data_IF_310801180956
#
_entry.id   IF_310801180956
#
_cell.length_a   1.000
_cell.length_b   1.000
_cell.length_c   1.000
_cell.angle_alpha   90.00
_cell.angle_beta   90.00
_cell.angle_gamma   90.00
#
_symmetry.space_group_name_H-M   'P 1'
#
loop_
_entity.id
_entity.type
_entity.pdbx_description
1 polymer ?
#
# COMPACT_ATOMS: atom_id res chain seq x y z
N UNK A 1 -28.51 -31.89 35.17
CA UNK A 1 -28.13 -30.55 34.28
C UNK A 1 -27.43 -29.55 34.07
N UNK A 2 -26.85 -29.17 35.48
CA UNK A 2 -26.61 -28.30 35.27
C UNK A 2 -24.59 -27.90 34.99
N UNK A 3 -24.32 -28.93 34.97
CA UNK A 3 -23.14 -29.72 34.00
C UNK A 3 -23.03 -29.79 32.36
N UNK A 4 -24.09 -30.05 31.82
CA UNK A 4 -24.21 -29.92 31.04
C UNK A 4 -24.08 -28.54 30.10
N UNK A 5 -24.54 -27.72 30.30
CA UNK A 5 -24.92 -26.35 30.39
C UNK A 5 -23.48 -25.68 30.14
N UNK A 6 -23.12 -25.72 31.15
CA UNK A 6 -21.53 -25.17 31.57
C UNK A 6 -20.85 -26.04 30.17
N UNK A 7 -20.73 -26.75 29.96
CA UNK A 7 -19.69 -27.54 29.14
C UNK A 7 -19.95 -27.05 27.55
N UNK A 8 -21.40 -26.96 27.27
CA UNK A 8 -22.10 -26.75 26.34
C UNK A 8 -21.35 -24.95 25.71
N UNK A 9 -21.73 -24.32 27.13
CA UNK A 9 -21.21 -22.85 27.24
C UNK A 9 -19.77 -22.58 26.68
N UNK A 10 -18.46 -23.59 27.42
CA UNK A 10 -17.59 -23.53 27.34
C UNK A 10 -17.49 -23.77 25.70
N UNK A 11 -18.06 -24.74 25.09
CA UNK A 11 -17.37 -25.14 23.75
C UNK A 11 -18.22 -24.66 22.80
N UNK A 12 -18.97 -23.62 23.07
CA UNK A 12 -19.87 -22.27 22.21
C UNK A 12 -18.93 -21.33 22.63
N UNK A 13 -18.37 -20.98 23.50
CA UNK A 13 -17.35 -20.07 23.62
C UNK A 13 -15.99 -20.27 22.90
N UNK A 14 -15.44 -21.67 22.83
CA UNK A 14 -14.49 -22.02 22.62
C UNK A 14 -14.66 -22.06 20.69
N UNK A 15 -15.96 -21.78 20.32
CA UNK A 15 -16.34 -21.49 18.36
C UNK A 15 -16.28 -20.27 18.55
N UNK A 16 -16.14 -19.33 19.34
CA UNK A 16 -16.01 -18.13 19.44
C UNK A 16 -14.51 -17.26 18.94
N UNK A 17 -13.92 -18.35 19.34
CA UNK A 17 -12.53 -17.65 19.82
C UNK A 17 -11.89 -19.10 18.88
N UNK A 18 -12.20 -19.19 17.60
CA UNK A 18 -11.74 -19.57 16.55
C UNK A 18 -10.91 -18.03 15.77
N UNK A 19 -9.75 -18.27 15.89
CA UNK A 19 -9.04 -17.10 15.05
C UNK A 19 -9.54 -17.70 13.61
N UNK A 20 -10.23 -16.11 13.00
CA UNK A 20 -10.46 -16.30 11.69
C UNK A 20 -9.22 -16.32 11.19
N UNK A 21 -8.98 -17.41 10.98
CA UNK A 21 -6.91 -18.12 9.80
C UNK A 21 -7.64 -17.31 8.50
N UNK A 22 -7.19 -15.71 8.52
CA UNK A 22 -7.29 -15.22 7.19
C UNK A 22 -6.84 -16.12 6.27
N UNK A 23 -7.00 -17.29 5.42
CA UNK A 23 -6.23 -17.86 4.52
C UNK A 23 -6.04 -16.89 3.89
N UNK A 24 -3.83 -16.84 3.39
CA UNK A 24 -3.73 -16.39 2.85
C UNK A 24 -4.12 -16.76 1.39
N UNK A 25 -4.44 -15.30 -0.06
CA UNK A 25 -4.93 -15.58 -1.01
C UNK A 25 -4.23 -15.47 -2.35
N UNK A 26 -4.78 -16.06 -3.61
CA UNK A 26 -3.83 -16.48 -4.82
C UNK A 26 -3.07 -15.12 -4.69
N UNK A 27 -1.74 -15.08 -5.19
CA UNK A 27 -1.25 -13.64 -5.30
C UNK A 27 -1.81 -12.93 -5.87
N UNK A 28 -2.25 -13.45 -7.36
CA UNK A 28 -2.73 -12.31 -8.30
C UNK A 28 -4.51 -11.68 -7.41
N UNK A 29 -4.94 -12.46 -6.46
CA UNK A 29 -5.85 -11.41 -5.94
C UNK A 29 -5.56 -10.24 -4.70
N UNK A 30 -4.48 -10.78 -4.69
CA UNK A 30 -3.57 -10.06 -3.62
C UNK A 30 -3.09 -8.35 -4.37
N UNK A 31 -2.82 -8.81 -5.28
CA UNK A 31 -1.96 -7.80 -6.39
C UNK A 31 -3.59 -6.95 -6.72
N UNK A 32 -4.41 -7.72 -7.35
CA UNK A 32 -5.30 -7.13 -7.88
C UNK A 32 -6.32 -6.70 -7.16
N UNK A 33 -6.19 -6.47 -5.54
CA UNK A 33 -6.95 -5.32 -4.93
C UNK A 33 -6.48 -3.97 -4.61
N UNK A 34 -5.41 -3.93 -5.13
CA UNK A 34 -4.68 -2.53 -5.05
C UNK A 34 -5.00 -1.68 -6.93
N UNK A 35 -5.89 -2.22 -7.47
CA UNK A 35 -5.89 -2.06 -8.86
C UNK A 35 -6.83 -0.62 -8.11
N UNK A 36 -6.54 0.20 -9.70
CA UNK A 36 -7.86 1.61 -9.53
C UNK A 36 -9.65 0.58 -9.39
N UNK A 37 -9.45 -0.09 -11.08
CA UNK A 37 -10.75 -0.97 -10.69
C UNK A 37 -11.68 -1.53 -9.54
N UNK A 38 -10.96 -1.63 -8.61
CA UNK A 38 -11.74 -2.46 -7.59
C UNK A 38 -11.26 -1.09 -6.28
N UNK A 39 -10.85 0.18 -6.84
CA UNK A 39 -10.80 1.06 -5.44
C UNK A 39 -12.59 2.21 -5.62
N UNK A 40 -12.54 2.50 -4.32
CA UNK A 40 -13.90 3.35 -4.56
C UNK A 40 -13.52 4.81 -4.96
N UNK A 41 -12.48 5.41 -5.09
CA UNK A 41 -11.86 6.91 -5.62
C UNK A 41 -11.91 6.78 -7.10
N UNK A 42 -12.17 5.44 -8.01
CA UNK A 42 -11.87 4.97 -9.67
C UNK A 42 -13.01 6.01 -10.58
N UNK A 43 -13.73 6.60 -10.15
CA UNK A 43 -14.38 7.66 -10.85
C UNK A 43 -13.94 9.16 -11.06
N UNK A 44 -13.07 9.27 -9.67
CA UNK A 44 -12.66 10.64 -9.29
C UNK A 44 -11.07 10.27 -10.05
N UNK A 45 -10.82 9.58 -9.48
CA UNK A 45 -9.08 9.20 -10.30
C UNK A 45 -9.14 9.08 -11.80
N UNK A 46 -9.76 8.79 -12.37
CA UNK A 46 -10.04 8.69 -14.28
C UNK A 46 -10.83 9.52 -14.28
N UNK A 47 -11.29 11.19 -13.47
CA UNK A 47 -11.82 12.42 -13.82
C UNK A 47 -10.50 13.28 -14.03
N UNK A 48 -9.74 12.82 -12.84
CA UNK A 48 -8.29 13.90 -12.85
C UNK A 48 -7.70 13.91 -13.69
N UNK A 49 -7.65 12.56 -14.57
CA UNK A 49 -6.72 11.69 -15.83
C UNK A 49 -6.99 12.65 -16.47
N UNK A 50 -8.28 12.58 -16.83
CA UNK A 50 -9.03 13.22 -18.19
C UNK A 50 -9.46 14.84 -18.42
N UNK A 51 -9.87 15.31 -17.13
CA UNK A 51 -10.24 16.33 -16.87
C UNK A 51 -9.27 17.37 -16.26
N UNK A 52 -8.11 17.06 -15.95
CA UNK A 52 -7.58 17.94 -14.95
C UNK A 52 -7.34 19.33 -15.41
N UNK A 53 -6.57 20.02 -14.57
CA UNK A 53 -6.42 21.58 -14.87
C UNK A 53 -5.21 21.20 -16.03
N UNK A 54 -3.95 20.22 -15.82
CA UNK A 54 -3.09 20.02 -16.60
C UNK A 54 -3.16 18.82 -17.41
N UNK A 55 -2.80 18.79 -18.89
CA UNK A 55 -2.82 17.42 -19.37
C UNK A 55 -1.35 17.14 -19.40
N UNK A 56 -0.91 15.81 -18.74
CA UNK A 56 0.37 15.14 -18.68
C UNK A 56 0.95 14.95 -19.96
N UNK A 57 -0.20 14.48 -20.76
CA UNK A 57 1.03 14.34 -22.37
C UNK A 57 1.19 15.13 -23.15
N UNK A 58 0.65 16.73 -22.80
CA UNK A 58 0.99 18.02 -23.37
C UNK A 58 1.92 18.69 -22.47
N UNK A 59 2.50 18.41 -21.27
CA UNK A 59 3.33 18.94 -20.55
C UNK A 59 4.43 17.66 -21.00
N UNK A 60 4.42 16.76 -20.80
CA UNK A 60 5.78 15.76 -21.25
C UNK A 60 6.30 15.98 -22.97
N UNK A 61 5.28 16.12 -23.65
CA UNK A 61 5.71 16.75 -25.04
C UNK A 61 6.64 18.29 -24.99
N UNK A 62 5.58 19.25 -24.63
CA UNK A 62 6.44 20.37 -24.47
C UNK A 62 8.01 20.57 -23.60
N UNK A 63 8.16 19.84 -22.78
CA UNK A 63 9.01 19.65 -21.84
C UNK A 63 9.93 18.77 -22.17
N UNK A 64 9.58 17.71 -23.12
CA UNK A 64 10.61 17.11 -23.69
C UNK A 64 12.39 16.84 -23.33
N UNK A 65 12.51 18.24 -23.92
CA UNK A 65 14.22 18.56 -24.12
C UNK A 65 14.47 18.73 -22.45
N UNK A 66 13.55 19.55 -21.70
CA UNK A 66 14.09 20.02 -20.37
C UNK A 66 13.91 19.01 -19.10
N UNK A 67 13.68 17.84 -19.45
CA UNK A 67 13.14 16.39 -18.32
C UNK A 67 14.46 15.94 -18.44
N UNK A 68 15.23 16.16 -19.05
CA UNK A 68 16.60 14.97 -19.35
C UNK A 68 16.37 13.66 -19.43
N UNK A 69 14.77 13.18 -20.05
CA UNK A 69 14.79 11.50 -20.25
C UNK A 69 15.19 11.70 -21.76
N UNK A 70 16.19 10.45 -22.30
CA UNK A 70 16.12 10.05 -23.02
C UNK A 70 14.77 9.79 -24.11
N UNK A 71 14.15 8.57 -23.12
CA UNK A 71 12.67 7.86 -23.76
C UNK A 71 11.74 9.23 -24.52
N UNK A 72 12.04 10.58 -23.84
CA UNK A 72 11.32 11.47 -24.50
C UNK A 72 11.12 12.07 -25.89
N UNK A 73 12.81 11.93 -26.38
CA UNK A 73 13.27 12.93 -27.24
C UNK A 73 12.40 12.49 -28.74
N UNK A 74 12.02 11.12 -29.04
CA UNK A 74 11.76 10.89 -30.23
C UNK A 74 9.79 10.83 -30.41
N UNK A 75 9.62 11.48 -29.12
CA UNK A 75 7.90 11.79 -29.25
C UNK A 75 8.22 12.94 -30.06
N UNK A 76 7.08 12.85 -30.87
CA UNK A 76 6.88 14.00 -32.45
C UNK A 76 5.25 14.57 -31.91
N UNK A 77 3.99 13.58 -31.85
CA UNK A 77 2.97 14.07 -30.82
C UNK A 77 2.83 14.05 -29.21
N UNK A 78 1.71 14.52 -28.51
CA UNK A 78 1.24 14.20 -27.76
C UNK A 78 0.33 13.01 -27.56
N UNK A 79 -0.44 12.83 -28.86
CA UNK A 79 -1.32 11.68 -29.34
C UNK A 79 -0.34 10.45 -29.70
N UNK A 80 0.64 10.46 -29.57
CA UNK A 80 1.51 9.08 -29.73
C UNK A 80 1.95 8.54 -28.56
N UNK A 81 1.40 9.57 -27.28
CA UNK A 81 0.89 9.05 -25.86
C UNK A 81 -0.36 8.48 -25.49
N UNK A 82 -0.14 6.91 -24.65
CA UNK A 82 -1.42 6.44 -23.64
C UNK A 82 -0.61 6.62 -22.44
N UNK A 83 -1.84 6.21 -21.69
CA UNK A 83 -1.74 6.07 -20.56
C UNK A 83 -1.73 4.52 -20.18
N UNK A 84 -0.75 4.08 -19.30
CA UNK A 84 -0.42 2.92 -18.59
C UNK A 84 -1.88 2.51 -17.55
N UNK A 85 -1.68 1.51 -16.88
CA UNK A 85 -2.96 1.25 -15.85
C UNK A 85 -2.70 2.02 -14.21
N UNK A 86 -3.32 2.53 -13.65
CA UNK A 86 -2.89 2.75 -12.92
C UNK A 86 -2.81 2.18 -11.55
N UNK A 87 -1.42 2.68 -10.91
CA UNK A 87 -1.02 1.98 -10.06
C UNK A 87 -0.93 2.51 -8.00
N UNK A 88 -1.38 2.08 -7.30
CA UNK A 88 -1.25 2.48 -5.68
C UNK A 88 -0.13 3.16 -5.34
N UNK A 89 0.49 3.54 -4.81
CA UNK A 89 1.70 4.16 -4.00
C UNK A 89 1.49 5.17 -2.82
N UNK A 90 1.51 3.93 -1.61
CA UNK A 90 1.74 4.12 -0.12
C UNK A 90 2.97 4.80 0.24
N UNK A 91 2.66 6.40 0.58
CA UNK A 91 3.96 6.96 1.52
C UNK A 91 4.39 6.41 2.69
N UNK A 92 5.39 6.32 2.87
CA UNK A 92 6.23 5.73 4.12
C UNK A 92 5.99 6.85 5.38
N UNK A 93 5.11 6.61 6.17
CA UNK A 93 5.71 7.47 7.29
C UNK A 93 6.38 7.11 8.74
N UNK A 94 6.73 8.04 9.78
CA UNK A 94 7.14 7.97 10.56
C UNK A 94 7.60 6.50 11.16
N UNK A 95 6.02 6.20 11.73
CA UNK A 95 5.39 4.67 12.15
C UNK A 95 6.11 3.50 11.20
N UNK A 96 5.91 3.89 10.06
CA UNK A 96 6.99 2.58 8.88
C UNK A 96 8.34 2.05 9.22
N UNK A 97 9.02 3.59 9.43
CA UNK A 97 10.29 4.16 9.22
C UNK A 97 10.67 3.31 11.25
N UNK A 98 9.80 3.68 12.03
CA UNK A 98 10.17 2.94 13.36
C UNK A 98 10.46 1.49 13.51
N UNK A 99 9.14 0.95 12.62
CA UNK A 99 8.51 -0.21 12.73
C UNK A 99 9.99 -1.13 11.91
N UNK A 100 10.13 -0.61 10.62
CA UNK A 100 11.25 -1.40 10.23
C UNK A 100 12.64 -1.37 10.98
N UNK A 101 12.79 -0.18 11.47
CA UNK A 101 14.03 -0.19 12.57
C UNK A 101 13.84 -0.99 13.64
N UNK A 102 12.81 -1.57 14.33
CA UNK A 102 12.76 -2.49 15.45
C UNK A 102 12.04 -4.17 14.58
N UNK A 103 12.89 -4.07 13.68
CA UNK A 103 12.18 -5.31 13.05
C UNK A 103 11.06 -5.72 13.15
N UNK A 104 9.46 -4.92 13.70
CA UNK A 104 8.62 -5.07 13.61
C UNK A 104 7.64 -5.18 12.33
N UNK A 105 6.34 -6.59 12.23
CA UNK A 105 5.57 -6.04 11.23
C UNK A 105 5.00 -4.88 10.66
N UNK A 106 5.21 -4.94 9.43
CA UNK A 106 4.77 -3.33 9.11
C UNK A 106 3.21 -3.34 7.90
N UNK A 107 2.81 -4.93 7.92
CA UNK A 107 1.16 -4.64 7.25
C UNK A 107 0.54 -3.44 7.17
N UNK A 108 0.03 -3.63 8.58
CA UNK A 108 -0.72 -2.35 9.27
C UNK A 108 -0.64 -1.12 9.17
N UNK A 109 0.39 -1.09 9.82
CA UNK A 109 0.87 0.70 9.28
C UNK A 109 1.00 0.55 7.47
N UNK A 110 1.39 0.33 6.50
CA UNK A 110 1.50 -0.10 5.18
C UNK A 110 -0.58 0.03 5.29
N UNK A 111 -1.35 -0.31 5.29
CA UNK A 111 -2.58 -0.19 4.95
C UNK A 111 -3.16 0.63 5.66
N UNK A 112 -2.99 1.45 6.32
CA UNK A 112 -3.40 2.70 6.74
C UNK A 112 -2.39 4.27 6.28
N UNK A 113 -1.39 3.81 5.96
CA UNK A 113 -0.67 5.11 5.13
C UNK A 113 -1.18 5.82 4.40
N UNK A 114 -1.11 6.98 3.99
CA UNK A 114 -1.40 7.68 2.99
C UNK A 114 -0.75 7.14 1.31
N UNK A 115 -1.75 7.29 0.74
CA UNK A 115 -0.79 6.72 -0.49
C UNK A 115 -1.76 7.97 -1.61
N UNK A 116 -0.86 7.71 -2.88
CA UNK A 116 -1.55 8.45 -4.19
C UNK A 116 -1.48 7.74 -5.07
N UNK A 117 -1.90 8.16 -6.16
CA UNK A 117 -1.70 6.82 -7.78
C UNK A 117 -0.49 7.31 -8.45
N UNK A 118 0.00 6.47 -8.87
CA UNK A 118 0.80 6.61 -10.00
C UNK A 118 0.76 6.28 -11.45
N UNK A 119 0.36 6.35 -12.70
CA UNK A 119 0.34 6.45 -14.07
C UNK A 119 1.37 6.37 -14.43
N UNK A 120 1.84 5.17 -15.60
CA UNK A 120 2.56 5.47 -16.84
C UNK A 120 2.04 5.83 -17.72
N UNK A 121 3.28 6.46 -18.61
CA UNK A 121 2.70 7.15 -19.79
C UNK A 121 3.82 6.24 -20.53
N UNK A 122 3.14 5.86 -21.73
CA UNK A 122 3.80 4.87 -22.82
C UNK A 122 3.70 6.15 -24.10
N UNK A 123 4.61 5.64 -24.63
CA UNK A 123 4.87 6.11 -26.25
C UNK A 123 4.62 4.92 -26.90
N UNK A 124 3.80 5.25 -28.29
CA UNK A 124 3.02 4.20 -29.50
C UNK A 124 3.40 4.70 -30.10
N UNK A 125 4.52 3.68 -30.89
CA UNK A 125 5.37 3.69 -32.42
C UNK A 125 5.32 2.50 -32.67
N UNK A 126 5.07 2.46 -34.02
CA UNK A 126 4.48 1.02 -35.14
C UNK A 126 4.32 0.15 -34.13
N UNK A 127 3.58 -0.06 -33.54
CA UNK A 127 2.50 -0.87 -32.62
C UNK A 127 3.73 -1.91 -31.63
N UNK A 128 4.84 -0.38 -31.30
CA UNK A 128 5.69 -0.52 -29.83
C UNK A 128 4.84 0.31 -28.87
N UNK A 129 5.03 -0.29 -27.65
CA UNK A 129 4.60 0.63 -26.29
C UNK A 129 5.64 0.79 -25.57
N UNK A 130 6.45 1.83 -25.26
CA UNK A 130 7.89 2.28 -24.71
C UNK A 130 7.03 2.78 -23.72
N UNK A 131 7.09 2.43 -22.26
CA UNK A 131 7.32 3.39 -21.39
C UNK A 131 8.26 4.52 -21.51
N UNK A 132 7.69 5.80 -21.32
CA UNK A 132 8.49 7.26 -21.12
C UNK A 132 8.17 7.80 -19.81
N UNK A 133 7.91 7.95 -19.13
CA UNK A 133 7.52 8.69 -18.04
C UNK A 133 6.72 7.94 -17.12
N UNK A 134 6.02 8.81 -15.74
CA UNK A 134 4.92 8.53 -15.36
C UNK A 134 4.39 9.74 -14.61
N UNK A 135 3.01 9.75 -14.14
CA UNK A 135 2.54 11.32 -13.38
C UNK A 135 1.67 10.53 -12.51
N UNK A 136 1.65 11.66 -11.27
CA UNK A 136 0.83 11.32 -10.22
C UNK A 136 -0.13 12.05 -9.41
N UNK A 137 -0.93 11.08 -9.26
CA UNK A 137 -2.55 12.28 -8.83
C UNK A 137 -2.24 11.91 -7.38
N UNK A 138 -2.73 12.78 -6.57
CA UNK A 138 -2.89 12.82 -4.92
C UNK A 138 -4.07 13.75 -4.50
N UNK A 139 -4.87 12.88 -3.12
CA UNK A 139 -6.16 13.72 -2.90
C UNK A 139 -5.74 14.97 -2.11
N UNK A 140 -5.96 16.19 -2.58
CA UNK A 140 -5.01 17.64 -2.04
C UNK A 140 -6.79 18.52 -2.50
N UNK A 141 -6.98 19.21 -1.40
CA UNK A 141 -7.88 20.30 -1.35
C UNK A 141 -9.43 19.92 -1.76
N UNK A 142 -9.43 19.00 -1.00
CA UNK A 142 -10.74 18.21 -1.21
C UNK A 142 -11.04 17.32 -2.31
N UNK A 143 -10.50 17.14 -3.27
CA UNK A 143 -10.06 16.33 -4.62
C UNK A 143 -8.85 15.79 -5.27
N UNK A 144 -9.33 14.52 -6.17
CA UNK A 144 -7.93 14.08 -6.42
C UNK A 144 -7.54 14.88 -8.19
N UNK A 145 -5.85 14.90 -7.71
CA UNK A 145 -5.36 16.17 -8.78
C UNK A 145 -3.91 15.72 -9.02
N UNK A 146 -3.84 15.92 -10.26
CA UNK A 146 -2.33 15.78 -10.82
C UNK A 146 -1.85 16.66 -9.94
N UNK A 147 -0.59 16.16 -9.35
CA UNK A 147 0.39 16.83 -8.60
C UNK A 147 1.51 16.80 -9.30
N UNK A 148 2.16 16.06 -9.78
CA UNK A 148 3.63 15.73 -10.27
C UNK A 148 3.51 15.11 -11.92
N UNK A 149 4.02 15.58 -12.90
CA UNK A 149 4.85 14.82 -14.21
C UNK A 149 5.93 14.82 -14.35
N UNK A 150 6.14 13.45 -14.79
CA UNK A 150 7.62 13.37 -15.10
C UNK A 150 8.04 11.87 -14.40
N UNK A 151 7.40 11.59 -12.90
CA UNK A 151 8.25 10.89 -12.01
C UNK A 151 9.12 10.94 -11.52
N UNK A 152 9.79 9.96 -10.25
CA UNK A 152 10.99 9.94 -10.34
C UNK A 152 11.60 8.47 -10.46
N UNK A 153 10.67 7.31 -10.59
CA UNK A 153 11.18 5.92 -10.94
C UNK A 153 10.92 6.15 -12.56
N UNK A 154 12.43 4.83 -13.00
CA UNK A 154 12.93 5.01 -14.35
C UNK A 154 11.26 4.56 -14.77
N UNK A 155 11.37 4.34 -16.49
CA UNK A 155 10.08 4.61 -16.93
C UNK A 155 9.50 3.05 -16.90
N UNK A 156 10.44 2.47 -16.87
CA UNK A 156 10.41 0.78 -17.09
C UNK A 156 10.31 0.13 -16.00
N UNK A 157 10.57 0.58 -14.65
CA UNK A 157 10.46 0.12 -13.04
C UNK A 157 8.53 1.10 -13.08
N UNK A 158 7.96 1.76 -13.23
CA UNK A 158 6.92 2.43 -13.28
C UNK A 158 5.95 1.81 -13.98
N UNK A 159 6.32 0.90 -15.47
CA UNK A 159 5.60 0.61 -16.05
C UNK A 159 5.14 -1.49 -15.59
N UNK A 160 6.90 -1.91 -15.24
CA UNK A 160 6.86 -3.08 -14.57
C UNK A 160 5.69 -2.79 -13.26
N UNK A 161 5.55 -1.91 -12.18
CA UNK A 161 5.17 -1.73 -11.00
C UNK A 161 3.14 -1.80 -11.58
N UNK A 162 2.83 -1.21 -12.64
CA UNK A 162 1.24 -1.16 -13.48
C UNK A 162 0.57 -2.49 -13.71
N UNK A 163 1.85 -3.23 -14.59
CA UNK A 163 1.74 -4.59 -15.24
C UNK A 163 1.25 -6.16 -13.57
N UNK A 164 0.22 -6.02 -13.52
CA UNK A 164 -0.17 -7.19 -12.75
C UNK A 164 -0.08 -8.84 -13.16
N UNK A 165 0.29 -8.20 -14.41
CA UNK A 165 1.07 -9.65 -14.83
C UNK A 165 2.06 -10.18 -14.44
N UNK A 166 2.87 -8.89 -14.72
CA UNK A 166 4.43 -8.99 -14.74
C UNK A 166 4.78 -9.14 -13.14
N UNK A 167 3.97 -8.64 -12.57
CA UNK A 167 4.49 -8.82 -10.72
C UNK A 167 3.92 -10.07 -10.73
N UNK A 168 2.58 -10.80 -11.29
CA UNK A 168 2.26 -12.49 -10.43
C UNK A 168 3.26 -12.72 -11.53
N UNK A 169 4.13 -13.19 -12.41
CA UNK A 169 4.89 -13.75 -12.86
C UNK A 169 6.01 -14.34 -11.96
N UNK A 170 6.79 -12.58 -11.74
CA UNK A 170 8.03 -11.99 -10.79
C UNK A 170 7.54 -12.99 -9.52
N UNK A 171 6.20 -12.91 -8.55
CA UNK A 171 6.31 -13.43 -7.28
C UNK A 171 6.27 -14.88 -7.44
N UNK A 172 5.70 -15.66 -8.58
CA UNK A 172 5.65 -17.17 -8.42
C UNK A 172 7.06 -17.33 -9.23
N UNK A 173 7.66 -16.44 -9.66
CA UNK A 173 9.20 -17.47 -9.72
C UNK A 173 9.86 -17.67 -8.90
N UNK A 174 9.75 -16.43 -7.54
CA UNK A 174 10.36 -16.53 -6.18
C UNK A 174 9.50 -17.17 -5.43
N UNK A 175 8.42 -18.21 -5.95
CA UNK A 175 7.71 -19.40 -5.36
C UNK A 175 7.12 -18.61 -4.07
N UNK A 176 6.30 -17.59 -4.53
CA UNK A 176 5.30 -16.84 -3.90
C UNK A 176 3.98 -16.60 -4.56
N UNK A 177 2.77 -18.00 -4.03
CA UNK A 177 2.10 -18.40 -4.75
C UNK A 177 0.78 -17.76 -3.88
N UNK A 178 0.75 -17.69 -2.94
CA UNK A 178 -0.53 -17.11 -1.76
C UNK A 178 0.41 -15.77 -1.21
N UNK A 179 -0.85 -14.73 -1.35
CA UNK A 179 -0.01 -13.64 0.05
C UNK A 179 -1.94 -13.23 0.72
N UNK A 180 -1.48 -12.41 1.91
CA UNK A 180 -2.52 -12.09 2.53
C UNK A 180 -2.45 -10.39 2.06
N UNK A 181 -1.08 -9.97 1.72
CA UNK A 181 -1.14 -8.23 1.33
C UNK A 181 0.31 -8.13 0.18
N UNK A 182 -0.23 -7.28 -0.62
CA UNK A 182 0.36 -6.54 -1.76
C UNK A 182 0.48 -5.26 -1.47
N UNK A 183 1.55 -4.20 -1.02
CA UNK A 183 1.67 -2.99 -1.73
C UNK A 183 2.50 -2.56 -2.22
N UNK A 184 2.66 -1.77 -2.98
CA UNK A 184 3.81 -0.29 -3.47
C UNK A 184 4.01 0.80 -2.49
N UNK A 185 4.83 0.94 -1.80
CA UNK A 185 5.42 2.27 -0.92
C UNK A 185 6.76 2.59 -1.39
N UNK A 186 7.03 3.95 -0.87
CA UNK A 186 7.81 5.12 -1.05
C UNK A 186 8.49 5.15 -0.07
N UNK A 187 10.21 5.02 0.00
CA UNK A 187 10.90 5.59 0.89
C UNK A 187 11.73 6.97 0.52
N UNK A 188 11.26 7.78 0.00
CA UNK A 188 11.77 9.10 -1.01
C UNK A 188 13.49 9.17 -0.24
N UNK A 189 13.77 9.25 1.85
CA UNK A 189 15.30 9.61 1.61
C UNK A 189 15.70 8.49 1.30
N UNK A 190 15.43 7.25 0.71
CA UNK A 190 16.42 6.19 0.07
C UNK A 190 16.59 5.85 -0.84
N UNK A 191 15.99 7.22 -1.88
CA UNK A 191 15.35 7.11 -3.48
C UNK A 191 15.43 5.91 -4.45
N UNK A 192 14.56 4.81 -3.49
CA UNK A 192 13.94 3.58 -3.64
C UNK A 192 12.03 3.71 -3.34
N UNK A 193 11.88 3.31 -4.36
CA UNK A 193 10.24 2.60 -4.00
C UNK A 193 10.64 1.08 -3.48
N UNK A 194 9.08 0.38 -3.05
CA UNK A 194 9.53 -0.78 -2.61
C UNK A 194 8.21 -1.77 -2.94
N UNK A 195 8.29 -2.85 -3.88
CA UNK A 195 7.13 -3.87 -3.66
C UNK A 195 6.97 -4.66 -2.62
N UNK A 196 5.84 -4.51 -1.74
CA UNK A 196 5.69 -5.10 -0.20
C UNK A 196 5.03 -6.63 -0.46
N UNK A 197 5.27 -7.69 0.13
CA UNK A 197 4.36 -8.87 0.58
C UNK A 197 4.22 -9.69 1.59
N UNK A 198 3.15 -9.90 2.06
CA UNK A 198 3.04 -10.58 3.30
C UNK A 198 2.80 -11.95 2.62
N UNK A 199 2.69 -13.45 3.00
CA UNK A 199 2.75 -14.11 2.77
C UNK A 199 2.80 -15.39 4.18
N UNK A 200 1.34 -15.15 4.88
CA UNK A 200 1.69 -16.19 6.15
C UNK A 200 2.00 -15.45 7.36
N UNK A 201 3.27 -15.63 7.90
CA UNK A 201 3.72 -15.00 8.55
C UNK A 201 5.51 -14.03 8.38
N UNK A 202 5.32 -14.57 6.90
CA UNK A 202 6.69 -13.98 7.04
C UNK A 202 6.40 -12.49 5.40
N UNK A 203 7.43 -11.54 5.13
CA UNK A 203 6.88 -10.53 4.89
C UNK A 203 8.59 -10.26 3.78
N UNK A 204 8.04 -10.09 2.54
CA UNK A 204 9.37 -9.80 1.74
C UNK A 204 9.11 -8.49 0.75
N UNK A 205 10.20 -7.97 0.56
CA UNK A 205 10.67 -6.37 0.14
C UNK A 205 11.11 -7.00 -1.25
N UNK A 206 10.82 -6.17 -2.38
CA UNK A 206 11.34 -5.83 -4.02
C UNK A 206 11.65 -4.61 -4.04
N UNK A 207 13.71 -3.95 -3.82
CA UNK A 207 13.58 -2.56 -4.35
C UNK A 207 13.50 -2.12 -5.52
N UNK A 208 12.90 -1.33 -5.77
CA UNK A 208 12.73 -0.41 -7.03
C UNK A 208 13.45 0.75 -6.81
N UNK A 209 14.91 0.40 -7.24
CA UNK A 209 16.23 1.35 -6.92
C UNK A 209 16.18 2.72 -8.33
N UNK A 210 15.77 3.60 -8.12
CA UNK A 210 15.70 5.11 -9.51
C UNK A 210 16.76 5.95 -8.96
N UNK A 211 17.82 5.83 -7.84
CA UNK A 211 19.09 6.41 -8.13
C UNK A 211 19.99 5.83 -9.10
N UNK A 212 20.80 6.58 -9.82
CA UNK A 212 22.08 5.82 -10.86
C UNK A 212 22.69 4.86 -9.54
N UNK A 213 23.67 3.77 -10.49
CA UNK A 213 24.07 2.94 -9.66
C UNK A 213 23.46 1.01 -9.55
N UNK A 214 22.08 1.58 -9.58
CA UNK A 214 21.60 -0.04 -9.56
C UNK A 214 21.29 -0.18 -7.54
N UNK A 215 22.18 0.06 -6.97
CA UNK A 215 22.25 -0.63 -5.77
C UNK A 215 22.26 0.76 -4.97
N UNK A 216 21.15 0.64 -3.87
CA UNK A 216 21.30 1.26 -2.93
C UNK A 216 21.72 0.73 -1.02
N UNK A 217 22.73 0.95 -0.71
CA UNK A 217 22.65 0.91 0.57
C UNK A 217 22.87 -0.50 1.06
N UNK A 218 23.55 -1.38 -0.13
CA UNK A 218 23.54 -2.69 0.26
C UNK A 218 22.30 -3.46 -0.83
N UNK A 219 21.26 -3.12 -1.18
CA UNK A 219 19.80 -3.70 -2.01
C UNK A 219 19.96 -3.62 -3.36
N UNK A 220 19.89 -4.57 -3.99
CA UNK A 220 19.58 -4.97 -5.36
C UNK A 220 18.65 -4.25 -5.78
N UNK A 221 18.81 -4.14 -7.20
CA UNK A 221 17.39 -3.36 -8.14
C UNK A 221 16.32 -4.96 -8.27
N UNK A 222 15.06 -4.47 -7.66
CA UNK A 222 14.48 -6.14 -8.29
C UNK A 222 14.82 -7.42 -7.93
N UNK A 223 15.95 -7.24 -6.46
CA UNK A 223 15.99 -8.48 -5.80
C UNK A 223 14.85 -8.77 -4.70
N UNK A 224 14.29 -10.28 -4.21
CA UNK A 224 13.42 -9.98 -3.23
C UNK A 224 14.50 -10.24 -1.95
N UNK A 225 13.91 -9.53 -0.86
CA UNK A 225 14.68 -9.90 0.25
C UNK A 225 13.38 -10.53 1.73
N UNK A 226 13.82 -11.31 2.23
CA UNK A 226 12.83 -11.19 3.62
C UNK A 226 13.53 -10.11 4.59
N UNK A 227 11.89 -10.06 5.49
CA UNK A 227 12.21 -8.46 5.90
C UNK A 227 13.97 -8.93 6.83
N UNK A 228 14.03 -9.97 6.80
CA UNK A 228 15.39 -9.67 8.16
C UNK A 228 16.68 -9.33 7.60
N UNK A 229 16.75 -9.72 5.93
CA UNK A 229 17.62 -9.56 5.42
C UNK A 229 17.18 -8.04 4.71
N UNK A 230 16.43 -7.06 4.83
CA UNK A 230 15.98 -6.19 4.20
C UNK A 230 15.94 -4.81 5.27
N UNK A 231 16.08 -5.48 6.64
CA UNK A 231 16.15 -4.33 7.96
C UNK A 231 17.66 -4.62 7.99
N UNK A 232 18.25 -5.63 8.22
CA UNK A 232 19.24 -5.68 8.47
C UNK A 232 20.46 -4.60 6.98
N UNK A 233 20.37 -4.94 6.43
CA UNK A 233 20.70 -4.07 5.03
C UNK A 233 20.58 -2.64 5.41
N UNK A 234 19.15 -2.34 5.58
CA UNK A 234 18.78 -0.48 5.76
C UNK A 234 19.13 0.03 6.90
N UNK A 235 19.39 -0.86 8.34
CA UNK A 235 19.32 -0.07 9.79
C UNK A 235 20.04 0.63 9.55
N UNK A 236 21.81 0.63 9.24
CA UNK A 236 22.40 2.54 9.66
C UNK A 236 22.05 3.25 9.05
N UNK A 237 21.17 2.88 7.78
CA UNK A 237 20.89 4.40 6.71
C UNK A 237 19.29 5.19 7.30
N UNK A 238 18.51 3.83 7.87
CA UNK A 238 17.21 4.42 8.46
C UNK A 238 17.31 5.28 10.01
N UNK A 239 18.72 5.02 10.69
CA UNK A 239 18.84 5.70 11.92
C UNK A 239 19.08 7.25 11.76
N UNK A 240 20.06 7.41 10.32
CA UNK A 240 20.39 8.63 9.84
C UNK A 240 18.78 9.61 9.47
N UNK A 241 17.95 8.73 8.94
CA UNK A 241 17.16 9.47 8.32
C UNK A 241 16.54 10.24 9.55
N UNK A 242 16.06 9.12 11.09
CA UNK A 242 14.91 9.99 11.81
C UNK A 242 16.04 10.81 12.33
N UNK A 243 17.40 11.02 12.54
CA UNK A 243 17.80 12.14 13.46
C UNK A 243 17.81 13.44 12.22
N UNK A 244 17.84 13.21 11.00
CA UNK A 244 17.48 14.24 10.11
C UNK A 244 16.54 14.91 10.27
N UNK A 245 15.17 14.24 10.14
CA UNK A 245 13.65 14.42 10.48
C UNK A 245 12.63 15.02 11.50
N UNK A 246 13.20 16.22 11.85
CA UNK A 246 12.64 17.10 12.64
C UNK A 246 11.65 17.54 11.99
N UNK A 247 12.23 17.82 10.51
CA UNK A 247 10.95 18.88 9.43
C UNK A 247 9.69 17.44 8.99
N UNK A 248 9.86 16.44 9.37
CA UNK A 248 8.65 15.82 8.95
C UNK A 248 8.32 15.58 7.12
N UNK A 249 9.66 15.22 6.51
CA UNK A 249 9.88 14.97 5.43
C UNK A 249 10.42 13.34 5.10
N UNK A 250 10.96 12.45 6.12
CA UNK A 250 10.86 10.97 5.85
C UNK A 250 9.80 10.60 4.63
N UNK A 251 8.76 11.00 4.72
CA UNK A 251 7.02 10.51 4.10
C UNK A 251 7.34 11.18 2.33
N UNK A 252 7.75 12.07 2.07
CA UNK A 252 7.80 12.97 1.04
C UNK A 252 5.99 13.18 0.41
N UNK A 253 5.45 13.61 1.24
CA UNK A 253 4.30 14.19 0.65
C UNK A 253 4.17 15.84 -0.03
N UNK A 254 3.97 15.84 -0.99
CA UNK A 254 3.72 17.35 -0.70
C UNK A 254 3.21 18.10 0.44
N UNK A 255 3.81 19.28 0.56
CA UNK A 255 3.56 20.23 1.74
C UNK A 255 2.15 20.54 1.12
N UNK A 256 1.14 20.10 0.91
CA UNK A 256 -0.20 20.76 0.85
C UNK A 256 -0.64 21.22 2.26
N UNK A 257 -0.98 22.54 2.74
CA UNK A 257 -1.20 23.06 4.27
C UNK A 257 -2.48 22.04 4.71
N UNK A 258 -1.77 21.33 5.73
CA UNK A 258 -2.82 20.67 6.60
C UNK A 258 -4.02 20.62 6.82
N UNK A 259 -4.94 19.70 5.84
CA UNK A 259 -6.05 20.21 6.57
C UNK A 259 -6.82 19.72 7.91
N UNK A 260 -6.76 20.05 8.78
CA UNK A 260 -7.37 19.19 10.11
C UNK A 260 -8.67 18.86 9.86
N UNK A 261 -8.75 17.94 9.42
CA UNK A 261 -10.10 16.99 9.45
C UNK A 261 -9.61 15.29 9.79
N UNK A 262 -9.30 14.87 10.58
CA UNK A 262 -8.90 13.42 10.64
C UNK A 262 -10.24 12.91 10.47
N UNK A 263 -10.67 12.15 8.91
CA UNK A 263 -11.58 11.03 8.42
C UNK A 263 -10.76 9.83 9.11
N UNK A 264 -10.76 9.79 10.40
CA UNK A 264 -10.97 8.03 11.32
C UNK A 264 -12.19 7.59 11.09
N UNK A 265 -12.38 6.88 9.91
CA UNK A 265 -13.63 5.88 9.40
C UNK A 265 -12.78 4.49 10.25
N UNK A 266 -12.68 4.45 11.81
CA UNK A 266 -12.66 3.46 12.27
C UNK A 266 -13.66 1.93 11.95
N UNK A 267 -13.09 1.08 11.54
CA UNK A 267 -14.21 0.00 11.12
C UNK A 267 -14.93 0.30 12.10
N UNK A 268 -16.47 -0.52 11.18
CA UNK A 268 -17.33 0.14 12.45
C UNK A 268 -17.16 -1.07 13.47
N UNK A 269 -16.75 -2.43 12.82
CA UNK A 269 -16.69 -3.49 14.09
C UNK A 269 -16.40 -3.18 15.46
N UNK A 270 -15.37 -1.96 15.25
CA UNK A 270 -14.98 -1.67 17.00
C UNK A 270 -16.16 -1.01 17.13
N UNK A 271 -17.35 -0.73 17.01
CA UNK A 271 -18.49 0.28 17.49
C UNK A 271 -19.53 -0.95 18.18
N UNK A 272 -19.45 -2.50 17.61
CA UNK A 272 -20.12 -3.40 17.87
C UNK A 272 -19.34 -4.43 18.59
N UNK A 273 -18.54 -4.47 18.99
CA UNK A 273 -17.70 -5.23 19.62
C UNK A 273 -17.87 -4.35 21.18
N UNK A 274 -18.07 -3.00 21.43
CA UNK A 274 -18.48 -2.48 22.63
C UNK A 274 -20.02 -2.62 23.36
N UNK A 275 -20.74 -3.43 22.31
CA UNK A 275 -21.63 -3.51 22.47
C UNK A 275 -22.66 -4.78 22.86
N UNK A 276 -21.54 -5.79 22.76
CA UNK A 276 -21.99 -7.45 22.60
C UNK A 276 -21.24 -7.34 24.07
N UNK A 277 -19.93 -7.34 24.80
CA UNK A 277 -19.38 -7.27 26.40
C UNK A 277 -20.13 -7.21 27.58
N UNK A 278 -21.32 -5.69 27.43
CA UNK A 278 -22.09 -5.13 28.46
C UNK A 278 -23.34 -6.61 28.41
N UNK A 279 -23.85 -7.00 27.40
CA UNK A 279 -24.68 -8.03 27.20
C UNK A 279 -24.43 -9.13 27.87
N UNK A 280 -23.14 -9.70 27.13
CA UNK A 280 -23.00 -10.81 28.40
C UNK A 280 -22.58 -10.92 29.23
N UNK A 281 -22.18 -10.16 29.76
CA UNK A 281 -22.06 -9.59 31.05
C UNK A 281 -23.72 -9.76 32.12
N UNK A 282 -24.46 -8.82 31.42
CA UNK A 282 -25.86 -8.78 32.48
C UNK A 282 -26.92 -10.48 32.10
N UNK A 283 -26.51 -10.81 30.69
CA UNK A 283 -26.77 -12.70 30.28
C UNK A 283 -26.17 -13.68 31.74
N UNK A 284 -24.74 -12.77 32.20
CA UNK A 284 -24.50 -14.14 33.32
C UNK A 284 -24.70 -13.48 34.41
N UNK A 285 -24.80 -12.44 34.59
CA UNK A 285 -25.54 -11.72 36.01
C UNK A 285 -27.21 -12.25 36.33
N UNK A 286 -27.73 -12.24 35.14
CA UNK A 286 -29.35 -12.66 35.37
C UNK A 286 -29.28 -14.25 35.32
N UNK A 287 -28.27 -15.00 34.32
CA UNK A 287 -28.37 -16.55 35.11
C UNK A 287 -28.18 -16.80 36.55
N UNK A 288 -27.07 -16.08 36.64
CA UNK A 288 -26.51 -16.27 38.58
C UNK A 288 -27.42 -16.08 39.30
N UNK A 289 -28.69 -15.05 39.19
CA UNK A 289 -29.64 -14.72 40.22
C UNK A 289 -30.34 -15.73 39.99
N UNK A 290 -31.03 -16.14 38.81
CA UNK A 290 -32.05 -17.22 39.05
C UNK A 290 -32.06 -18.76 39.40
N UNK A 291 -30.44 -18.72 39.21
CA UNK A 291 -29.59 -19.70 40.13
C UNK A 291 -29.96 -19.74 41.98
N UNK A 292 -29.61 -18.71 42.26
CA UNK A 292 -29.82 -18.45 43.64
C UNK A 292 -30.76 -18.66 44.55
N UNK A 293 -32.13 -18.25 43.33
CA UNK A 293 -33.36 -18.14 43.65
C UNK A 293 -33.90 -19.63 43.73
N UNK A 294 -33.99 -20.73 42.57
CA UNK A 294 -33.82 -22.10 42.38
C UNK A 294 -33.46 -23.14 43.57
N UNK A 295 -32.52 -22.57 44.68
CA UNK A 295 -32.19 -23.61 45.54
C UNK A 295 -32.31 -22.80 47.14
N UNK A 296 -33.45 -21.68 47.05
CA UNK A 296 -34.27 -21.80 48.54
C UNK A 296 -35.81 -22.24 48.45
N UNK A 297 -36.00 -23.14 47.84
CA UNK A 297 -37.26 -24.11 48.07
C UNK A 297 -37.11 -25.38 48.27
#
# INVERSE_FOLDING_TARGET
MRKNIIISLLLALSFLYFPIISMASPVDTAIQQQSLTNSKEKLDVEKAITNGNINPKDFLFRRKNDLGREELKNITSPENLSYGKPYKVVSANKELIENLMYNKPISMTLKNARYHWEIPVIYRNGGSAIPVASFSIDYINGRWEVVEIGGHLSPELSYFSSNQKDLVDYFKQNKIYNADLFIHFRIPSLGSDFLYISAGNNEYFVPLIYRPGGNVFGLKNKTLYTRDQFVTTLKPFLETTLEYDESGLAGGAPIGKKSTTPTSTAPLYYKYSLIFIPIAIIAIIAIKKSVSHSNRG
#
